data_IF_064290881621
#
_entry.id   IF_064290881621
#
_cell.length_a   1.000
_cell.length_b   1.000
_cell.length_c   1.000
_cell.angle_alpha   90.00
_cell.angle_beta   90.00
_cell.angle_gamma   90.00
#
_symmetry.space_group_name_H-M   'P 1'
#
loop_
_entity.id
_entity.type
_entity.pdbx_description
1 polymer ?
#
# COMPACT_ATOMS: atom_id res chain seq x y z
N UNK A 1 -6.12 -1.85 10.16
CA UNK A 1 -4.79 -0.10 10.00
C UNK A 1 -5.78 1.27 9.73
N UNK A 2 -6.67 1.14 8.50
CA UNK A 2 -7.64 1.68 7.93
C UNK A 2 -8.78 2.13 8.93
N UNK A 3 -9.30 3.34 9.21
CA UNK A 3 -10.26 4.00 10.30
C UNK A 3 -11.62 4.75 10.04
N UNK A 4 -12.84 4.17 9.70
CA UNK A 4 -13.79 4.97 8.95
C UNK A 4 -14.39 5.16 10.36
N UNK A 5 -15.12 6.86 10.14
CA UNK A 5 -15.93 7.32 10.29
C UNK A 5 -17.26 7.87 9.96
N UNK A 6 -18.41 7.36 11.05
CA UNK A 6 -19.97 7.21 10.64
C UNK A 6 -20.45 6.55 9.55
N UNK A 7 -19.25 5.76 9.00
CA UNK A 7 -19.49 4.51 7.98
C UNK A 7 -18.94 3.15 8.64
N UNK A 8 -19.15 2.19 7.85
CA UNK A 8 -18.02 0.94 8.33
C UNK A 8 -18.18 0.09 6.44
N UNK A 9 -16.80 -0.11 6.75
CA UNK A 9 -16.69 -1.26 5.62
C UNK A 9 -16.89 -0.64 4.05
N UNK A 10 -16.67 0.72 3.59
CA UNK A 10 -16.34 1.12 2.37
C UNK A 10 -15.00 0.91 2.02
N UNK A 11 -14.56 0.19 0.88
CA UNK A 11 -13.78 -0.16 0.36
C UNK A 11 -13.23 0.40 -1.33
N UNK A 12 -12.12 1.23 -1.76
CA UNK A 12 -12.06 1.86 -3.10
C UNK A 12 -10.61 0.98 -3.54
N UNK A 13 -10.86 0.97 -4.75
CA UNK A 13 -9.30 0.72 -4.86
C UNK A 13 -8.10 0.97 -4.97
N UNK A 14 -8.35 2.71 -4.95
CA UNK A 14 -7.44 3.54 -5.19
C UNK A 14 -7.15 3.18 -3.49
N UNK A 15 -7.93 3.00 -2.70
CA UNK A 15 -7.00 3.42 -1.03
C UNK A 15 -6.61 2.34 -0.66
N UNK A 16 -5.62 2.42 0.20
CA UNK A 16 -4.66 1.18 0.56
C UNK A 16 -5.20 0.85 1.86
N UNK A 17 -5.30 -0.61 2.01
CA UNK A 17 -5.54 -1.76 3.58
C UNK A 17 -4.50 -2.23 3.63
N UNK A 18 -4.76 -2.39 5.03
CA UNK A 18 -3.33 -3.48 5.92
C UNK A 18 -3.90 -2.98 7.25
N UNK A 19 -3.13 -4.00 8.00
CA UNK A 19 -3.18 -3.67 9.47
C UNK A 19 -1.96 -3.16 10.09
N UNK A 20 -2.17 -3.17 11.22
CA UNK A 20 -1.20 -2.95 12.33
C UNK A 20 -0.56 -4.21 13.03
N UNK A 21 0.52 -4.40 14.12
CA UNK A 21 1.18 -5.46 14.57
C UNK A 21 1.02 -6.59 14.23
N UNK A 22 -0.12 -7.78 14.84
CA UNK A 22 -0.29 -9.10 14.39
C UNK A 22 -1.11 -9.25 13.28
N UNK A 23 -1.78 -8.12 13.18
CA UNK A 23 -2.93 -8.12 11.81
C UNK A 23 -2.65 -8.11 10.78
N UNK A 24 -1.16 -8.02 10.07
CA UNK A 24 -0.15 -8.09 9.25
C UNK A 24 0.84 -6.69 8.57
N UNK A 25 1.74 -7.19 7.91
CA UNK A 25 2.86 -6.46 7.83
C UNK A 25 2.10 -6.21 5.86
N UNK A 26 2.87 -4.61 5.83
CA UNK A 26 2.87 -4.62 4.43
C UNK A 26 1.47 -4.15 4.17
N UNK A 27 0.82 -3.38 3.08
CA UNK A 27 -0.01 -2.69 2.71
C UNK A 27 -0.26 -2.88 1.49
N UNK A 28 -2.03 -3.01 1.09
CA UNK A 28 -2.59 -3.77 -0.21
C UNK A 28 -3.38 -2.95 -0.54
N UNK A 29 -4.07 -2.56 -1.25
CA UNK A 29 -4.87 -1.82 -2.55
C UNK A 29 -4.06 -0.39 -2.77
N UNK A 30 -4.52 0.30 -3.09
CA UNK A 30 -3.85 1.82 -3.73
C UNK A 30 -2.32 1.73 -4.78
N UNK A 31 -1.92 2.77 -4.14
CA UNK A 31 -0.25 3.15 -5.04
C UNK A 31 0.75 2.34 -3.88
N UNK A 32 0.23 2.27 -3.08
CA UNK A 32 1.48 1.81 -1.77
C UNK A 32 1.34 0.03 -2.14
N UNK A 33 0.83 -0.93 -2.52
CA UNK A 33 0.81 -1.69 -3.25
C UNK A 33 1.82 -2.25 -4.25
N UNK A 34 2.27 -1.10 -4.93
CA UNK A 34 3.33 -1.26 -6.06
C UNK A 34 4.29 -1.45 -5.65
N UNK A 35 4.64 -0.79 -4.16
CA UNK A 35 5.88 -1.08 -3.66
C UNK A 35 6.17 -2.34 -3.21
N UNK A 36 5.60 -3.28 -3.08
CA UNK A 36 5.25 -4.67 -2.79
C UNK A 36 5.74 -5.69 -3.85
N UNK A 37 5.41 -5.20 -5.29
CA UNK A 37 5.40 -5.76 -6.35
C UNK A 37 6.25 -5.42 -7.36
N UNK A 38 7.11 -4.09 -7.65
CA UNK A 38 8.28 -3.44 -8.20
C UNK A 38 9.45 -3.25 -7.43
N UNK A 39 10.36 -3.48 -8.10
CA UNK A 39 11.90 -3.42 -7.75
C UNK A 39 12.59 -2.07 -8.34
N UNK A 40 12.82 -1.16 -7.49
CA UNK A 40 14.04 0.19 -7.81
C UNK A 40 14.86 -0.40 -8.24
N UNK A 41 15.59 -0.31 -10.08
CA UNK A 41 16.92 -0.05 -9.94
C UNK A 41 17.18 0.97 -10.83
N UNK A 42 18.80 1.66 -10.10
CA UNK A 42 19.22 2.53 -10.43
C UNK A 42 20.33 2.01 -11.52
N UNK A 43 20.59 2.76 -12.63
CA UNK A 43 20.97 2.94 -13.96
C UNK A 43 22.02 4.18 -13.58
N UNK A 44 23.32 3.78 -13.66
CA UNK A 44 24.11 5.49 -14.37
C UNK A 44 25.18 4.90 -15.75
N UNK A 45 25.08 6.22 -16.65
CA UNK A 45 25.64 6.20 -17.42
C UNK A 45 26.50 7.29 -17.40
N UNK A 46 27.67 7.01 -18.01
CA UNK A 46 28.71 8.01 -18.52
C UNK A 46 28.19 8.35 -19.97
N UNK A 47 28.17 9.53 -19.94
CA UNK A 47 28.39 10.64 -21.24
C UNK A 47 29.14 10.58 -22.14
#
# INVERSE_FOLDING_TARGET
GTVHVNTYHIYDAALPFGGYKQSGWGREMGEEVLSAYQETKSVIVQL
#
